data_IF_660830373382
#
_entry.id   IF_660830373382
#
_cell.length_a   1.000
_cell.length_b   1.000
_cell.length_c   1.000
_cell.angle_alpha   90.00
_cell.angle_beta   90.00
_cell.angle_gamma   90.00
#
_symmetry.space_group_name_H-M   'P 1'
#
loop_
_entity.id
_entity.type
_entity.pdbx_description
1 polymer ?
#
# COMPACT_ATOMS: atom_id res chain seq x y z
N UNK A 1 -64.98 -45.82 -5.10
CA UNK A 1 -66.34 -44.69 -5.99
C UNK A 1 -66.14 -43.22 -5.50
N UNK A 2 -65.96 -42.46 -6.63
CA UNK A 2 -65.92 -41.26 -6.62
C UNK A 2 -64.47 -40.48 -6.83
N UNK A 3 -63.68 -40.06 -7.04
CA UNK A 3 -64.31 -38.70 -8.04
C UNK A 3 -63.78 -37.21 -7.20
N UNK A 4 -63.50 -36.14 -8.09
CA UNK A 4 -63.05 -34.61 -7.82
C UNK A 4 -62.29 -34.32 -7.18
N UNK A 5 -61.61 -32.85 -6.92
CA UNK A 5 -61.17 -32.28 -8.33
C UNK A 5 -60.16 -31.73 -8.22
N UNK A 6 -59.01 -31.72 -9.16
CA UNK A 6 -57.89 -30.52 -9.13
C UNK A 6 -58.53 -29.22 -9.58
N UNK A 7 -58.35 -28.33 -8.86
CA UNK A 7 -57.94 -26.33 -9.28
C UNK A 7 -56.21 -26.24 -9.47
N UNK A 8 -56.60 -26.15 -10.78
CA UNK A 8 -55.63 -24.98 -11.52
C UNK A 8 -55.90 -23.54 -10.77
N UNK A 9 -54.47 -23.33 -10.32
CA UNK A 9 -54.27 -21.76 -10.20
C UNK A 9 -52.89 -21.01 -11.08
N UNK A 10 -53.12 -20.81 -11.91
CA UNK A 10 -52.07 -20.24 -12.96
C UNK A 10 -51.42 -19.13 -12.06
N UNK A 11 -50.42 -19.19 -11.82
CA UNK A 11 -50.02 -17.92 -11.08
C UNK A 11 -48.65 -17.26 -12.10
N UNK A 12 -48.94 -16.43 -13.20
CA UNK A 12 -48.04 -15.92 -14.18
C UNK A 12 -46.94 -14.95 -12.64
N UNK A 13 -46.13 -15.21 -12.19
CA UNK A 13 -45.06 -14.42 -11.49
C UNK A 13 -43.75 -13.36 -12.64
N UNK A 14 -43.95 -12.14 -12.97
CA UNK A 14 -43.50 -11.68 -13.94
C UNK A 14 -41.78 -11.26 -13.30
N UNK A 15 -40.95 -11.78 -14.07
CA UNK A 15 -39.27 -11.68 -14.03
C UNK A 15 -39.43 -10.05 -13.51
N UNK A 16 -39.19 -9.83 -12.58
CA UNK A 16 -38.54 -8.47 -12.20
C UNK A 16 -37.06 -8.30 -12.48
N UNK A 17 -36.97 -7.58 -13.04
CA UNK A 17 -35.36 -6.51 -13.37
C UNK A 17 -35.33 -5.97 -12.17
N UNK A 18 -34.49 -6.61 -11.54
CA UNK A 18 -33.76 -5.23 -10.19
C UNK A 18 -32.96 -4.68 -11.03
N UNK A 19 -33.30 -3.10 -10.54
CA UNK A 19 -32.73 -1.76 -11.09
C UNK A 19 -30.96 -1.90 -10.51
N UNK A 20 -30.07 -1.48 -11.64
CA UNK A 20 -28.75 -1.88 -11.30
C UNK A 20 -28.38 -0.81 -10.18
N UNK A 21 -27.32 -1.08 -9.46
CA UNK A 21 -27.14 -0.70 -8.27
C UNK A 21 -25.88 0.59 -8.75
N UNK A 22 -26.93 1.55 -8.88
CA UNK A 22 -26.00 2.94 -9.18
C UNK A 22 -24.43 3.47 -7.74
N UNK A 23 -23.47 2.34 -8.22
CA UNK A 23 -22.28 3.22 -7.53
C UNK A 23 -22.60 4.58 -7.53
N UNK A 24 -22.77 5.56 -6.71
CA UNK A 24 -22.04 6.68 -6.88
C UNK A 24 -20.52 6.62 -6.59
N UNK A 25 -20.17 6.81 -7.64
CA UNK A 25 -18.56 7.00 -7.85
C UNK A 25 -18.29 8.67 -7.39
N UNK A 26 -17.88 8.58 -6.62
CA UNK A 26 -17.56 10.16 -6.15
C UNK A 26 -16.31 10.70 -7.07
N UNK A 27 -16.42 11.95 -7.90
CA UNK A 27 -16.07 12.69 -8.81
C UNK A 27 -14.54 12.39 -8.37
N UNK A 28 -13.62 11.93 -7.74
CA UNK A 28 -11.99 12.17 -7.41
C UNK A 28 -11.68 11.05 -8.09
N UNK A 29 -12.03 10.07 -8.75
CA UNK A 29 -11.18 9.11 -8.89
C UNK A 29 -10.57 9.36 -10.44
N UNK A 30 -11.55 10.51 -10.90
CA UNK A 30 -10.65 10.53 -12.58
C UNK A 30 -10.07 12.29 -12.76
N UNK A 31 -9.11 12.68 -11.88
CA UNK A 31 -8.27 13.76 -12.01
C UNK A 31 -6.73 13.45 -11.38
N UNK A 32 -6.04 12.36 -12.34
CA UNK A 32 -4.77 11.86 -11.90
C UNK A 32 -3.83 11.15 -12.69
N UNK A 33 -4.24 10.74 -13.93
CA UNK A 33 -3.67 10.74 -14.91
C UNK A 33 -3.15 11.53 -15.40
N UNK A 34 -2.50 12.72 -14.98
CA UNK A 34 -1.22 13.20 -15.99
C UNK A 34 -0.36 11.91 -15.89
N UNK A 35 -0.43 11.30 -17.28
CA UNK A 35 0.72 10.28 -17.88
C UNK A 35 1.79 11.46 -17.71
N UNK A 36 2.78 11.11 -17.57
CA UNK A 36 3.92 12.08 -17.71
C UNK A 36 4.38 12.29 -18.78
N UNK A 37 4.25 14.07 -18.92
CA UNK A 37 4.72 14.09 -20.20
C UNK A 37 6.43 14.95 -20.39
N UNK A 38 7.26 14.00 -20.21
CA UNK A 38 8.61 14.39 -20.20
C UNK A 38 9.57 13.09 -19.82
N UNK A 39 9.38 12.06 -20.61
CA UNK A 39 11.05 11.18 -21.00
C UNK A 39 10.85 10.33 -19.61
N UNK A 40 9.38 9.98 -18.49
CA UNK A 40 9.88 10.40 -16.86
C UNK A 40 10.46 9.17 -16.63
N UNK A 41 11.60 9.19 -15.58
CA UNK A 41 12.11 8.49 -14.84
C UNK A 41 11.31 7.93 -14.05
N UNK A 42 10.08 8.61 -13.83
CA UNK A 42 9.18 7.33 -12.97
C UNK A 42 8.04 6.95 -13.92
N UNK A 43 7.98 6.63 -14.58
CA UNK A 43 6.68 6.47 -15.71
C UNK A 43 6.34 5.40 -15.33
N UNK A 44 4.85 5.21 -14.48
CA UNK A 44 3.84 4.69 -14.18
C UNK A 44 3.86 4.42 -12.86
N UNK A 45 4.21 5.47 -12.01
CA UNK A 45 4.03 5.75 -10.80
C UNK A 45 3.37 6.97 -10.68
N UNK A 46 2.38 6.98 -9.46
CA UNK A 46 1.38 8.46 -9.16
C UNK A 46 2.35 9.21 -8.81
N UNK A 47 2.44 10.31 -9.22
CA UNK A 47 3.16 11.67 -8.82
C UNK A 47 2.31 12.36 -7.50
N UNK A 48 3.21 12.83 -6.70
CA UNK A 48 3.18 13.84 -5.47
C UNK A 48 3.27 15.00 -5.90
N UNK A 49 3.21 16.39 -4.77
CA UNK A 49 3.81 17.38 -4.92
C UNK A 49 4.63 17.40 -3.31
N UNK A 50 5.31 18.06 -3.35
CA UNK A 50 6.22 18.56 -1.98
C UNK A 50 5.08 18.67 -0.97
N UNK A 51 4.13 19.49 -1.21
CA UNK A 51 3.17 20.14 -0.20
C UNK A 51 2.70 18.53 0.63
N UNK A 52 2.89 17.55 0.27
CA UNK A 52 2.57 15.80 0.88
C UNK A 52 3.32 16.46 2.35
N UNK A 53 4.51 16.76 2.38
CA UNK A 53 5.78 16.42 3.60
C UNK A 53 5.93 17.87 4.07
N UNK A 54 4.74 18.85 3.71
CA UNK A 54 5.02 20.21 4.43
C UNK A 54 5.00 19.35 5.60
N UNK A 55 5.61 20.45 6.96
CA UNK A 55 5.77 20.38 8.37
C UNK A 55 4.10 20.50 9.03
N UNK A 56 4.02 19.51 9.84
CA UNK A 56 2.53 18.99 10.62
C UNK A 56 2.58 19.47 11.99
N UNK A 57 1.71 18.66 12.60
CA UNK A 57 1.43 18.37 14.19
C UNK A 57 3.01 17.72 14.54
N UNK A 58 3.29 16.66 14.08
CA UNK A 58 4.13 15.74 14.81
C UNK A 58 5.13 15.55 13.35
N UNK A 59 6.40 16.07 13.17
CA UNK A 59 7.10 16.16 11.91
C UNK A 59 6.23 16.59 10.13
N UNK A 60 6.68 15.40 9.69
CA UNK A 60 6.14 15.83 7.89
C UNK A 60 4.74 14.92 7.78
N UNK A 61 4.40 14.07 8.71
CA UNK A 61 2.78 12.61 8.51
C UNK A 61 2.07 13.60 9.35
N UNK A 62 0.47 13.82 8.68
CA UNK A 62 -0.79 14.45 8.98
C UNK A 62 -1.09 13.99 10.05
N UNK A 63 -0.46 13.13 10.53
CA UNK A 63 -1.10 12.63 12.15
C UNK A 63 -0.95 13.30 13.26
N UNK A 64 -1.75 14.10 14.16
CA UNK A 64 -1.35 13.83 15.46
C UNK A 64 -1.64 12.58 15.99
N UNK A 65 -1.15 11.15 15.35
CA UNK A 65 -1.05 10.09 15.51
C UNK A 65 0.19 9.72 15.31
N UNK A 66 1.15 9.56 16.36
CA UNK A 66 2.35 9.10 16.73
C UNK A 66 2.33 7.43 15.77
N UNK A 67 3.97 7.11 15.09
CA UNK A 67 3.59 5.63 14.83
C UNK A 67 3.05 4.42 16.04
N UNK A 68 1.96 3.76 15.11
CA UNK A 68 1.99 3.04 15.99
C UNK A 68 2.72 1.93 17.51
N UNK A 69 2.82 1.78 18.50
CA UNK A 69 3.30 1.11 19.41
C UNK A 69 3.36 -0.24 19.20
N UNK A 70 2.32 -1.02 18.37
CA UNK A 70 2.71 -2.26 18.16
C UNK A 70 2.84 -2.55 16.92
N UNK A 71 3.40 -2.03 16.29
CA UNK A 71 4.66 -2.83 15.18
C UNK A 71 4.93 -4.15 14.93
N UNK A 72 4.28 -4.91 13.66
CA UNK A 72 4.84 -6.10 13.23
C UNK A 72 5.76 -6.19 13.56
N UNK A 73 6.32 -7.33 13.01
CA UNK A 73 7.90 -7.87 12.83
C UNK A 73 8.92 -7.39 14.20
N UNK A 74 8.35 -7.16 15.24
CA UNK A 74 9.19 -6.59 16.20
C UNK A 74 10.42 -5.26 15.68
N UNK A 75 9.49 -4.41 14.92
CA UNK A 75 10.12 -3.06 14.37
C UNK A 75 10.19 -2.73 15.84
N UNK A 76 11.77 -1.38 15.94
CA UNK A 76 11.60 -0.58 16.94
C UNK A 76 11.09 0.87 16.48
N UNK A 77 10.44 1.20 17.22
CA UNK A 77 9.05 2.67 17.52
C UNK A 77 9.84 3.70 17.11
N UNK A 78 11.05 3.87 17.90
CA UNK A 78 11.84 5.03 18.21
C UNK A 78 12.39 5.17 16.77
N UNK A 79 13.15 4.19 16.37
CA UNK A 79 13.59 4.14 14.74
C UNK A 79 12.24 4.33 13.66
N UNK A 80 11.41 4.01 13.79
CA UNK A 80 10.24 4.61 13.15
C UNK A 80 9.65 5.80 13.30
N UNK A 81 9.58 6.16 14.47
CA UNK A 81 9.23 7.56 14.56
C UNK A 81 9.91 8.33 13.72
N UNK A 82 10.83 8.16 14.01
CA UNK A 82 12.18 9.28 13.45
C UNK A 82 12.12 8.82 11.88
N UNK A 83 12.56 7.91 11.66
CA UNK A 83 12.38 7.58 9.97
C UNK A 83 11.56 8.06 9.09
N UNK A 84 9.89 7.88 9.74
CA UNK A 84 8.49 8.18 9.52
C UNK A 84 8.29 9.77 9.11
N UNK A 85 8.69 10.11 10.02
CA UNK A 85 8.33 11.70 10.33
C UNK A 85 9.46 12.71 10.84
N UNK A 86 10.40 12.17 11.01
CA UNK A 86 11.61 13.19 11.23
C UNK A 86 12.88 13.65 10.24
N UNK A 87 12.77 12.70 9.09
CA UNK A 87 13.74 12.46 8.36
C UNK A 87 13.15 12.10 6.82
N UNK A 88 13.65 12.69 6.02
CA UNK A 88 13.33 12.88 4.00
C UNK A 88 14.77 12.20 3.18
N UNK A 89 15.73 12.04 3.56
CA UNK A 89 16.74 11.70 2.70
C UNK A 89 17.53 10.57 3.07
N UNK A 90 17.39 9.86 4.53
CA UNK A 90 18.18 8.80 5.08
C UNK A 90 17.25 7.75 5.22
N UNK A 91 17.71 6.28 5.46
CA UNK A 91 17.11 5.56 5.58
C UNK A 91 17.46 4.51 6.91
N UNK A 92 16.21 3.95 7.73
CA UNK A 92 17.22 2.99 8.75
C UNK A 92 18.39 2.18 7.57
N UNK A 93 19.27 1.66 8.58
CA UNK A 93 20.06 1.45 8.04
C UNK A 93 19.83 -0.23 7.37
N UNK A 94 20.94 -0.58 6.41
CA UNK A 94 20.48 -1.61 5.30
C UNK A 94 20.39 -2.72 5.66
N UNK A 95 19.74 -3.77 5.92
CA UNK A 95 19.79 -5.11 6.54
C UNK A 95 19.29 -4.99 7.51
N UNK A 96 18.74 -3.84 8.03
CA UNK A 96 17.87 -3.59 9.66
C UNK A 96 16.69 -4.58 9.52
N UNK A 97 15.54 -4.82 8.26
CA UNK A 97 14.47 -5.80 7.96
C UNK A 97 15.24 -7.33 8.47
N UNK A 98 16.42 -7.90 7.93
CA UNK A 98 16.54 -9.28 8.20
C UNK A 98 16.72 -9.40 9.80
N UNK A 99 17.58 -8.45 10.41
CA UNK A 99 17.39 -8.25 12.34
C UNK A 99 16.01 -8.32 12.90
N UNK A 100 14.57 -8.41 11.84
CA UNK A 100 13.46 -7.97 12.68
C UNK A 100 12.88 -9.74 12.68
N UNK A 101 11.91 -9.53 12.94
CA UNK A 101 11.41 -10.88 13.25
C UNK A 101 10.24 -11.57 11.44
N UNK A 102 10.31 -10.24 11.10
CA UNK A 102 9.64 -10.26 9.35
C UNK A 102 9.74 -11.79 8.42
N UNK A 103 11.31 -12.06 8.17
CA UNK A 103 11.60 -13.12 7.37
C UNK A 103 11.55 -14.75 8.57
N UNK A 104 11.56 -14.61 9.78
CA UNK A 104 10.98 -15.47 10.81
C UNK A 104 9.02 -16.26 10.33
N UNK A 105 8.62 -14.63 10.32
CA UNK A 105 7.00 -14.77 10.11
C UNK A 105 6.53 -15.34 8.92
N UNK A 106 6.73 -14.10 8.06
CA UNK A 106 6.38 -14.36 6.47
C UNK A 106 7.46 -15.39 5.86
N UNK A 107 6.96 -15.86 4.74
CA UNK A 107 7.51 -16.73 3.96
C UNK A 107 6.52 -16.92 2.25
N UNK A 108 6.74 -17.78 1.52
CA UNK A 108 6.36 -18.69 0.31
C UNK A 108 4.55 -19.16 0.85
N UNK A 109 4.54 -19.79 2.07
CA UNK A 109 3.63 -19.88 2.43
C UNK A 109 2.78 -18.54 2.99
N UNK A 110 3.14 -17.75 3.10
CA UNK A 110 2.07 -16.36 3.33
C UNK A 110 1.57 -15.66 2.22
N UNK A 111 1.79 -16.10 0.93
CA UNK A 111 1.24 -15.57 -0.26
C UNK A 111 1.99 -13.87 -0.28
N UNK A 112 0.45 -13.82 -0.74
CA UNK A 112 0.72 -12.01 -0.92
C UNK A 112 0.74 -11.46 0.52
N UNK A 113 1.15 -10.64 1.20
CA UNK A 113 1.68 -10.09 1.89
C UNK A 113 1.06 -8.29 2.22
N UNK A 114 0.14 -7.83 2.89
CA UNK A 114 -0.19 -6.65 3.56
C UNK A 114 1.00 -6.23 4.00
N UNK A 115 1.07 -4.64 3.71
CA UNK A 115 1.88 -3.48 4.30
C UNK A 115 2.04 -2.39 4.54
N UNK A 116 1.68 -1.94 6.05
CA UNK A 116 0.56 -1.01 6.46
C UNK A 116 1.64 -0.11 7.01
N UNK A 117 1.28 1.28 6.72
CA UNK A 117 1.59 2.68 6.88
C UNK A 117 1.65 2.80 8.74
N UNK A 118 3.26 2.62 8.97
CA UNK A 118 3.26 2.64 10.66
C UNK A 118 2.54 3.66 11.49
N UNK A 119 1.90 5.02 10.76
CA UNK A 119 1.69 5.63 10.93
C UNK A 119 -0.12 5.82 11.24
N UNK A 120 -0.79 5.43 10.42
CA UNK A 120 -1.93 5.45 9.96
C UNK A 120 -2.70 3.85 10.31
N UNK A 121 -1.70 3.13 9.66
CA UNK A 121 -2.39 1.55 9.15
C UNK A 121 -3.49 1.51 8.13
N UNK A 122 -3.04 2.38 7.00
CA UNK A 122 -3.67 2.36 5.49
C UNK A 122 -2.36 1.66 5.02
N UNK A 123 -3.27 0.31 4.44
CA UNK A 123 -2.11 -0.72 3.37
C UNK A 123 -2.01 0.20 2.22
N UNK A 124 -0.42 0.29 2.30
CA UNK A 124 0.50 1.26 1.19
C UNK A 124 1.28 0.14 0.21
N UNK A 125 1.40 -1.55 0.48
CA UNK A 125 1.94 -2.14 -0.05
C UNK A 125 1.45 -3.27 -0.23
N UNK A 126 1.14 -4.62 -1.15
CA UNK A 126 1.61 -6.05 -1.20
C UNK A 126 1.65 -6.61 -1.98
N UNK A 127 3.24 -7.17 -1.66
CA UNK A 127 3.91 -8.10 -1.60
C UNK A 127 4.17 -9.46 -1.26
N UNK A 128 4.86 -10.51 -2.46
CA UNK A 128 5.45 -10.34 -3.48
C UNK A 128 3.74 -10.55 -4.47
N UNK A 129 3.76 -9.78 -5.88
CA UNK A 129 2.75 -10.48 -6.76
C UNK A 129 3.52 -10.49 -8.34
N UNK A 130 2.94 -11.48 -8.45
CA UNK A 130 3.88 -11.46 -10.16
C UNK A 130 4.62 -12.44 -9.96
N UNK A 131 5.82 -12.33 -8.94
CA UNK A 131 6.58 -12.97 -8.73
C UNK A 131 6.42 -13.80 -7.09
N UNK A 132 7.99 -14.63 -6.93
CA UNK A 132 7.70 -15.57 -5.88
C UNK A 132 8.14 -15.02 -4.61
N UNK A 133 7.55 -15.20 -3.29
CA UNK A 133 8.55 -14.91 -2.13
C UNK A 133 10.35 -14.51 -2.49
N UNK A 134 10.78 -15.81 -2.95
CA UNK A 134 12.09 -15.69 -2.58
C UNK A 134 12.84 -14.72 -3.84
N UNK A 135 12.09 -14.59 -4.96
CA UNK A 135 12.42 -13.77 -5.98
C UNK A 135 12.31 -12.09 -4.95
N UNK A 136 11.13 -11.82 -4.53
CA UNK A 136 11.22 -10.40 -3.18
C UNK A 136 12.40 -10.55 -2.57
N UNK A 137 12.40 -11.34 -1.78
CA UNK A 137 13.37 -11.61 -0.66
C UNK A 137 14.94 -11.36 -0.83
N UNK A 138 15.21 -11.86 -2.47
CA UNK A 138 16.63 -11.62 -3.02
C UNK A 138 16.63 -10.50 -4.03
N UNK A 139 15.77 -9.63 -4.38
CA UNK A 139 15.77 -8.41 -4.46
C UNK A 139 15.98 -7.80 -3.55
N UNK A 140 15.37 -7.58 -2.54
CA UNK A 140 15.23 -6.41 -1.22
C UNK A 140 17.10 -7.44 -0.43
N UNK A 141 17.27 -8.15 -0.86
CA UNK A 141 18.67 -8.36 -0.03
C UNK A 141 20.17 -7.80 -0.86
N UNK A 142 19.72 -7.43 -1.81
CA UNK A 142 20.55 -7.36 -3.29
C UNK A 142 20.82 -5.55 -2.82
N UNK A 143 19.48 -5.35 -2.49
CA UNK A 143 19.98 -3.28 -2.35
C UNK A 143 19.53 -2.88 -0.98
N UNK A 144 19.57 -4.11 -0.05
CA UNK A 144 19.44 -3.88 1.77
C UNK A 144 18.45 -3.65 2.27
N UNK A 145 16.93 -3.05 1.63
CA UNK A 145 15.79 -3.22 1.83
C UNK A 145 14.40 -4.10 1.11
N UNK A 146 13.69 -4.22 1.78
CA UNK A 146 11.93 -4.41 1.06
C UNK A 146 12.31 -3.55 -0.29
N UNK A 147 12.26 -3.90 -1.52
CA UNK A 147 12.45 -3.68 -2.75
C UNK A 147 10.69 -3.93 -3.39
N UNK A 148 9.90 -3.03 -4.02
CA UNK A 148 8.64 -3.08 -3.85
C UNK A 148 8.47 -2.93 -5.66
N UNK A 149 7.41 -3.66 -6.48
CA UNK A 149 7.15 -3.31 -8.12
C UNK A 149 6.16 -2.61 -8.40
N UNK A 150 5.86 -1.67 -9.63
CA UNK A 150 4.65 -1.32 -9.70
C UNK A 150 3.14 -1.61 -9.31
N UNK A 151 2.95 -2.94 -9.16
CA UNK A 151 1.85 -4.18 -9.15
C UNK A 151 1.25 -4.16 -7.88
N UNK A 152 2.93 -4.03 -6.88
CA UNK A 152 2.07 -4.02 -5.06
C UNK A 152 2.34 -2.98 -4.78
N UNK A 153 2.06 -1.60 -5.54
CA UNK A 153 2.20 -0.22 -5.13
C UNK A 153 0.22 0.07 -4.85
N UNK A 154 0.07 -0.06 -3.49
CA UNK A 154 -1.84 1.13 -3.77
C UNK A 154 -1.35 2.02 -3.77
N UNK A 155 -1.71 2.48 -4.99
CA UNK A 155 -1.59 4.20 -5.45
C UNK A 155 -2.94 4.91 -5.22
N UNK A 156 -4.17 4.47 -4.38
CA UNK A 156 -4.49 5.22 -3.53
C UNK A 156 -3.92 5.91 -2.12
N UNK A 157 -3.28 5.40 -1.91
CA UNK A 157 -2.34 5.16 -0.68
C UNK A 157 -0.67 6.41 -0.79
N UNK A 158 -0.26 5.72 -1.69
CA UNK A 158 1.07 5.72 -2.10
C UNK A 158 1.66 7.23 -3.05
N UNK A 159 2.63 8.24 -3.13
CA UNK A 159 2.76 8.98 -3.81
C UNK A 159 4.44 8.89 -4.18
N UNK A 160 5.21 9.10 -5.46
CA UNK A 160 6.23 9.57 -6.16
C UNK A 160 6.63 11.00 -5.75
N UNK A 161 7.33 11.86 -4.57
CA UNK A 161 8.07 13.08 -5.15
C UNK A 161 9.10 13.41 -5.84
N UNK A 162 8.73 14.10 -7.07
CA UNK A 162 9.09 14.79 -7.68
C UNK A 162 11.46 14.09 -8.23
N UNK A 163 12.40 14.09 -6.98
CA UNK A 163 13.21 13.92 -6.57
C UNK A 163 13.71 12.57 -6.26
N UNK A 164 12.23 11.61 -5.78
CA UNK A 164 12.39 10.03 -5.94
C UNK A 164 11.83 9.41 -4.70
N UNK A 165 11.64 10.56 -4.10
CA UNK A 165 10.90 9.85 -2.97
C UNK A 165 9.89 9.29 -2.68
N UNK A 166 9.73 8.61 -1.74
CA UNK A 166 8.16 7.69 -1.76
C UNK A 166 7.86 7.97 -0.73
N UNK A 167 6.29 8.55 -0.42
CA UNK A 167 5.56 8.62 0.51
C UNK A 167 3.96 8.40 0.51
N UNK A 168 3.85 7.73 1.95
CA UNK A 168 2.34 8.19 2.08
C UNK A 168 1.42 9.52 2.02
N UNK A 169 0.20 9.44 1.38
CA UNK A 169 -0.65 10.40 0.92
C UNK A 169 -1.05 11.24 2.07
N UNK A 170 -0.58 11.03 3.53
CA UNK A 170 -0.54 11.16 5.08
C UNK A 170 0.90 12.10 5.11
N UNK A 171 1.84 11.72 4.43
CA UNK A 171 3.29 12.38 4.84
C UNK A 171 3.81 11.59 5.62
N UNK A 172 3.77 10.04 6.00
CA UNK A 172 4.84 9.38 6.11
C UNK A 172 5.64 9.18 5.24
N UNK A 173 7.45 9.12 5.11
CA UNK A 173 8.17 8.93 4.73
C UNK A 173 8.51 7.41 4.53
N UNK A 174 8.36 6.87 3.29
CA UNK A 174 8.50 5.33 3.39
C UNK A 174 10.05 4.74 2.70
N UNK A 175 10.75 5.56 1.81
CA UNK A 175 11.69 5.77 0.81
C UNK A 175 11.73 6.13 -0.13
N UNK A 176 12.60 5.50 -1.43
CA UNK A 176 12.28 6.44 -2.11
C UNK A 176 12.66 4.98 -3.91
N UNK A 177 11.31 5.68 -5.02
CA UNK A 177 11.88 5.13 -6.05
C UNK A 177 13.29 5.11 -6.74
N UNK A 178 13.81 4.24 -6.80
CA UNK A 178 14.94 3.77 -7.83
C UNK A 178 15.12 2.77 -8.87
N UNK A 179 14.61 4.01 -9.70
CA UNK A 179 13.93 2.72 -10.91
C UNK A 179 15.44 1.75 -11.45
N UNK A 180 15.42 0.76 -11.80
CA UNK A 180 16.43 0.19 -12.59
C UNK A 180 16.06 -0.33 -14.40
N UNK A 181 16.83 -1.51 -14.63
CA UNK A 181 16.87 -1.73 -15.76
C UNK A 181 15.26 -2.44 -16.18
N UNK A 182 14.13 -3.26 -14.79
CA UNK A 182 13.20 -3.56 -14.90
C UNK A 182 12.02 -2.78 -14.17
N UNK A 183 12.58 -1.71 -14.57
CA UNK A 183 11.53 -0.35 -14.41
C UNK A 183 11.30 -0.04 -13.00
N UNK A 184 10.16 0.92 -12.32
CA UNK A 184 10.47 1.27 -10.82
C UNK A 184 10.80 0.34 -9.88
N UNK A 185 11.51 0.58 -8.99
CA UNK A 185 11.88 -0.50 -7.63
C UNK A 185 12.24 1.29 -6.63
N UNK A 186 11.06 0.82 -5.59
CA UNK A 186 10.28 1.00 -4.51
C UNK A 186 11.20 -0.01 -3.59
N UNK A 187 12.46 1.37 -3.03
CA UNK A 187 13.25 0.69 -2.00
C UNK A 187 13.04 1.18 -0.48
N UNK A 188 12.04 0.69 0.63
CA UNK A 188 11.00 1.12 1.38
C UNK A 188 12.00 0.47 3.11
N UNK A 189 11.65 1.21 3.79
CA UNK A 189 12.02 1.31 5.22
C UNK A 189 10.99 0.75 5.77
N UNK A 190 10.95 -0.97 6.20
CA UNK A 190 10.73 -1.85 6.85
C UNK A 190 9.67 -1.05 8.58
N UNK A 191 10.53 -0.56 8.97
CA UNK A 191 9.79 0.58 9.71
C UNK A 191 8.71 1.37 9.42
N UNK A 192 8.46 2.14 8.21
CA UNK A 192 7.64 2.39 7.81
C UNK A 192 6.28 1.92 7.50
N UNK A 193 6.28 0.88 7.47
CA UNK A 193 5.46 -0.38 6.36
C UNK A 193 5.01 -1.80 7.16
N UNK A 194 5.59 -1.30 8.91
CA UNK A 194 5.54 -2.52 9.63
C UNK A 194 4.19 -2.35 10.62
N UNK A 195 3.56 -0.90 10.37
CA UNK A 195 2.22 -0.63 10.92
C UNK A 195 1.15 -1.80 11.27
N UNK A 196 0.32 -2.21 11.95
CA UNK A 196 -1.01 -2.96 11.84
C UNK A 196 -2.19 -2.36 11.21
N UNK A 197 -3.19 -3.01 11.12
CA UNK A 197 -4.29 -2.39 9.87
C UNK A 197 -5.00 -1.61 11.19
N UNK A 198 -5.80 -0.73 10.25
CA UNK A 198 -7.22 0.22 11.30
C UNK A 198 -7.58 -0.39 11.56
N UNK A 199 -7.96 -0.53 12.99
CA UNK A 199 -9.24 -1.38 13.46
C UNK A 199 -10.30 -0.40 12.77
N UNK A 200 -11.20 -1.57 12.60
CA UNK A 200 -12.56 -1.10 11.88
C UNK A 200 -13.75 -0.88 13.08
#
# INVERSE_FOLDING_TARGET
MVRIAATLMLAASTKALTRGAFNRLTPTALLGSLLGANGDKYAGAVMGTEDIMKPKAHGTSTSATPVQKDLRWNCDVQTADRICNFNRHYAEFAGYWEQTSFLKEESEASGEISFYDSNTGNELFTAPKGRSFEQFVKESRVHGWPSFRDDEVNWDYVRVLPDGEAVSVDGTHLGHNLPDKNGNRYCINLVSVAGRPKKA
#
